data_IF_262099699111
#
_entry.id   IF_262099699111
#
_cell.length_a   1.000
_cell.length_b   1.000
_cell.length_c   1.000
_cell.angle_alpha   90.00
_cell.angle_beta   90.00
_cell.angle_gamma   90.00
#
_symmetry.space_group_name_H-M   'P 1'
#
loop_
_entity.id
_entity.type
_entity.pdbx_description
1 polymer ?
#
# COMPACT_ATOMS: atom_id res chain seq x y z
N UNK A 1 -7.92 26.15 13.34
CA UNK A 1 -8.76 25.30 12.29
C UNK A 1 -7.37 24.13 12.06
N UNK A 2 -7.55 22.76 12.92
CA UNK A 2 -7.21 21.55 12.50
C UNK A 2 -6.59 21.05 11.13
N UNK A 3 -6.45 21.08 10.10
CA UNK A 3 -6.41 20.78 9.18
C UNK A 3 -6.67 19.20 8.81
N UNK A 4 -7.95 19.40 8.46
CA UNK A 4 -8.87 17.21 7.97
C UNK A 4 -8.57 17.20 6.92
N UNK A 5 -8.47 16.07 6.77
CA UNK A 5 -8.40 15.66 5.12
C UNK A 5 -9.85 15.64 4.10
N UNK A 6 -10.94 15.96 5.07
CA UNK A 6 -12.10 16.08 4.46
C UNK A 6 -12.30 17.20 4.03
N UNK A 7 -11.67 18.21 4.31
CA UNK A 7 -11.60 20.12 4.32
C UNK A 7 -10.72 20.14 2.94
N UNK A 8 -9.44 19.30 2.54
CA UNK A 8 -8.34 19.67 2.15
C UNK A 8 -8.99 18.59 0.53
N UNK A 9 -9.85 17.61 0.56
CA UNK A 9 -10.07 16.65 -0.34
C UNK A 9 -11.29 17.89 -1.14
N UNK A 10 -12.09 18.65 -0.23
CA UNK A 10 -13.13 19.07 -0.63
C UNK A 10 -12.80 20.45 -1.32
N UNK A 11 -12.27 20.82 -1.35
CA UNK A 11 -11.12 21.98 -2.13
C UNK A 11 -10.75 21.81 -3.45
N UNK A 12 -11.08 20.34 -4.21
CA UNK A 12 -9.73 20.01 -4.93
C UNK A 12 -10.44 19.12 -5.90
N UNK A 13 -10.64 18.68 -7.15
CA UNK A 13 -10.86 18.19 -8.07
C UNK A 13 -10.62 16.94 -8.02
N UNK A 14 -9.39 16.48 -7.81
CA UNK A 14 -8.42 15.34 -7.97
C UNK A 14 -7.58 14.80 -6.93
N UNK A 15 -7.45 13.91 -6.26
CA UNK A 15 -6.54 13.65 -5.43
C UNK A 15 -5.33 12.35 -5.99
N UNK A 16 -4.33 12.76 -5.52
CA UNK A 16 -3.61 11.31 -6.19
C UNK A 16 -3.08 10.72 -4.42
N UNK A 17 -2.86 9.48 -4.46
CA UNK A 17 -2.31 8.86 -3.20
C UNK A 17 -1.04 8.72 -3.62
N UNK A 18 0.57 9.31 -3.00
CA UNK A 18 1.42 8.59 -3.17
C UNK A 18 2.22 7.36 -2.40
N UNK A 19 2.10 6.49 -3.03
CA UNK A 19 3.26 5.80 -1.87
C UNK A 19 5.03 5.45 -1.96
N UNK A 20 5.55 5.03 -0.89
CA UNK A 20 6.51 5.04 -1.15
C UNK A 20 7.44 4.27 -2.18
N UNK A 21 8.87 4.91 -2.91
CA UNK A 21 9.65 3.63 -3.25
C UNK A 21 9.68 2.33 -2.42
N UNK A 22 9.86 1.26 -2.87
CA UNK A 22 9.54 -0.36 -2.33
C UNK A 22 8.57 -0.17 -0.76
N UNK A 23 7.50 0.26 -0.87
CA UNK A 23 6.55 0.43 0.30
C UNK A 23 6.39 -1.10 0.92
N UNK A 24 5.93 -0.53 2.23
CA UNK A 24 6.10 -2.24 3.42
C UNK A 24 4.52 -2.15 3.18
N UNK A 25 3.96 -3.27 3.52
CA UNK A 25 2.66 -4.04 3.59
C UNK A 25 1.56 -3.12 3.71
N UNK A 26 2.43 -2.43 4.97
CA UNK A 26 1.19 -1.59 5.93
C UNK A 26 1.04 0.17 5.27
N UNK A 27 1.98 0.17 4.50
CA UNK A 27 2.26 1.22 3.92
C UNK A 27 1.05 1.41 2.64
N UNK A 28 1.03 0.33 1.98
CA UNK A 28 0.02 -0.10 0.79
C UNK A 28 -1.09 -0.40 1.42
N UNK A 29 -1.53 -1.08 2.24
CA UNK A 29 -2.96 -1.50 2.81
C UNK A 29 -3.41 0.30 3.23
N UNK A 30 -2.76 1.18 3.88
CA UNK A 30 -3.43 2.24 4.12
C UNK A 30 -3.67 3.51 3.20
N UNK A 31 -2.74 3.05 2.21
CA UNK A 31 -2.92 4.29 1.26
C UNK A 31 -4.04 3.52 -0.01
N UNK A 32 -4.36 1.91 0.27
CA UNK A 32 -5.44 1.85 -0.66
C UNK A 32 -6.67 1.95 0.29
N UNK A 33 -6.70 1.92 1.20
CA UNK A 33 -7.52 1.98 2.21
C UNK A 33 -8.44 3.33 2.13
N UNK A 34 -7.41 4.84 1.99
CA UNK A 34 -7.55 5.78 1.92
C UNK A 34 -8.13 6.13 0.50
N UNK A 35 -7.58 5.73 -0.03
CA UNK A 35 -7.97 5.54 -1.68
C UNK A 35 -9.46 5.46 -2.07
N UNK A 36 -9.71 4.17 -1.67
CA UNK A 36 -10.96 3.24 -1.50
C UNK A 36 -12.19 4.40 -1.50
N UNK A 37 -11.90 5.07 -0.04
CA UNK A 37 -12.80 6.36 0.27
C UNK A 37 -12.86 7.63 -0.55
N UNK A 38 -11.51 7.81 -0.76
CA UNK A 38 -11.78 9.20 -1.70
C UNK A 38 -12.21 8.69 -3.20
N UNK A 39 -12.40 8.17 -3.63
CA UNK A 39 -12.37 7.43 -4.95
C UNK A 39 -13.86 7.63 -4.78
N UNK A 40 -14.74 7.49 -3.71
CA UNK A 40 -16.33 7.52 -3.76
C UNK A 40 -17.06 8.88 -4.00
N UNK A 41 -15.62 10.23 -3.95
CA UNK A 41 -16.25 11.57 -4.18
C UNK A 41 -15.59 11.98 -4.97
N UNK A 42 -14.52 11.99 -5.26
CA UNK A 42 -12.86 12.56 -5.84
C UNK A 42 -12.72 11.67 -7.18
N UNK A 43 -12.05 11.97 -7.96
CA UNK A 43 -11.50 11.22 -9.35
C UNK A 43 -10.10 10.99 -8.31
N UNK A 44 -9.59 9.79 -7.70
CA UNK A 44 -8.55 9.84 -6.72
C UNK A 44 -7.38 8.33 -7.85
N UNK A 45 -6.68 8.90 -7.58
CA UNK A 45 -5.57 7.49 -7.90
C UNK A 45 -4.29 7.13 -7.21
N UNK A 46 -4.24 5.90 -7.04
CA UNK A 46 -2.62 5.43 -6.40
C UNK A 46 -1.96 5.37 -6.73
N UNK A 47 -0.75 5.28 -6.49
CA UNK A 47 0.31 5.39 -7.19
C UNK A 47 1.73 4.94 -6.59
N UNK A 48 2.67 3.87 -7.12
CA UNK A 48 3.39 3.51 -6.47
C UNK A 48 4.72 3.31 -7.66
N UNK A 49 6.05 3.49 -7.53
CA UNK A 49 7.32 3.50 -8.50
C UNK A 49 7.69 2.14 -9.01
N UNK A 50 7.04 1.34 -7.63
CA UNK A 50 7.35 0.06 -7.61
C UNK A 50 6.61 -0.98 -7.64
N UNK A 51 6.46 -1.71 -8.42
CA UNK A 51 5.72 -2.97 -8.74
C UNK A 51 5.05 -3.73 -7.69
N UNK A 52 3.89 -4.04 -7.49
CA UNK A 52 2.93 -4.33 -6.58
C UNK A 52 3.60 -5.87 -6.67
N UNK A 53 3.82 -6.78 -5.82
CA UNK A 53 4.26 -8.41 -5.40
C UNK A 53 2.88 -8.82 -5.18
N UNK A 54 3.34 -10.23 -4.79
CA UNK A 54 2.08 -11.08 -4.50
C UNK A 54 1.69 -10.96 -3.37
N UNK A 55 2.61 -10.81 -2.79
CA UNK A 55 2.19 -10.24 -1.00
C UNK A 55 1.11 -9.23 -0.83
N UNK A 56 1.07 -8.44 -1.83
CA UNK A 56 -0.23 -7.38 -1.85
C UNK A 56 -1.23 -7.95 -2.19
N UNK A 57 -1.29 -9.01 -2.92
CA UNK A 57 -2.95 -9.20 -3.20
C UNK A 57 -3.85 -9.57 -2.46
N UNK A 58 -3.92 -9.78 -0.96
CA UNK A 58 -4.26 -9.68 0.04
C UNK A 58 -5.16 -8.21 0.26
N UNK A 59 -4.82 -7.50 -0.57
CA UNK A 59 -5.46 -6.03 -0.23
C UNK A 59 -6.36 -5.81 -1.06
N UNK A 60 -7.41 -5.23 -0.90
CA UNK A 60 -8.47 -4.80 -1.72
C UNK A 60 -8.04 -3.16 -2.38
N UNK A 61 -8.31 -3.64 -4.11
CA UNK A 61 -8.09 -2.52 -4.96
C UNK A 61 -6.30 -2.16 -5.04
N UNK A 62 -5.70 -3.42 -4.48
CA UNK A 62 -3.82 -3.22 -5.11
C UNK A 62 -3.82 -3.28 -6.51
N UNK A 63 -4.74 -3.96 -7.54
CA UNK A 63 -4.82 -4.09 -8.83
C UNK A 63 -5.17 -2.24 -9.28
N UNK A 64 -5.56 -1.82 -8.62
CA UNK A 64 -5.68 -0.14 -8.59
C UNK A 64 -4.87 0.55 -8.67
N UNK A 65 -3.26 0.21 -8.36
CA UNK A 65 -2.00 1.02 -8.24
C UNK A 65 -1.64 0.87 -9.12
N UNK A 66 -1.39 2.43 -9.69
CA UNK A 66 -0.55 2.53 -10.91
C UNK A 66 0.64 2.39 -10.72
N UNK A 67 1.79 1.85 -11.98
CA UNK A 67 3.07 1.69 -12.01
C UNK A 67 3.56 3.52 -12.38
N UNK A 68 2.60 3.76 -13.52
CA UNK A 68 3.26 5.29 -14.19
C UNK A 68 1.82 6.33 -13.80
N UNK A 69 2.43 7.25 -14.30
CA UNK A 69 1.39 8.70 -13.50
C UNK A 69 1.59 9.60 -15.14
N UNK A 70 0.15 10.13 -15.31
CA UNK A 70 -0.06 10.46 -16.49
C UNK A 70 -1.28 9.68 -16.98
N UNK A 71 -2.58 10.50 -17.41
CA UNK A 71 -3.15 10.10 -18.56
C UNK A 71 -3.69 11.20 -19.61
N UNK A 72 -2.98 12.46 -19.28
CA UNK A 72 -3.40 13.39 -20.47
C UNK A 72 -2.66 13.57 -21.75
N UNK A 73 -1.68 13.02 -21.68
CA UNK A 73 -0.13 13.37 -22.56
C UNK A 73 0.30 12.12 -22.52
N UNK A 74 0.40 11.39 -24.00
CA UNK A 74 1.19 10.82 -24.28
C UNK A 74 2.59 10.56 -24.71
N UNK A 75 3.41 10.47 -24.39
CA UNK A 75 5.23 10.45 -24.09
C UNK A 75 6.02 9.41 -24.71
N UNK A 76 6.72 9.73 -26.28
CA UNK A 76 7.43 8.56 -26.45
C UNK A 76 8.87 9.15 -26.74
N UNK A 77 9.68 8.13 -26.00
CA UNK A 77 10.87 8.66 -25.55
C UNK A 77 12.05 7.31 -26.55
N UNK A 78 12.90 7.54 -27.03
CA UNK A 78 13.82 6.66 -27.56
C UNK A 78 14.74 5.91 -26.47
N UNK A 79 15.15 5.21 -25.86
CA UNK A 79 15.89 4.45 -24.99
C UNK A 79 17.37 4.10 -26.09
N UNK A 80 18.53 4.60 -25.49
CA UNK A 80 19.70 3.79 -26.42
C UNK A 80 19.47 4.41 -27.67
N UNK A 81 19.29 5.32 -28.24
CA UNK A 81 19.33 5.42 -29.60
C UNK A 81 19.49 7.42 -29.11
N UNK A 82 20.59 7.88 -29.94
CA UNK A 82 20.96 9.39 -29.94
C UNK A 82 19.98 10.14 -30.57
N UNK A 83 19.27 11.29 -29.74
CA UNK A 83 18.37 12.16 -29.98
C UNK A 83 19.42 12.71 -31.06
N UNK A 84 20.40 13.40 -31.62
CA UNK A 84 20.93 13.95 -32.52
C UNK A 84 21.05 13.39 -33.49
N UNK A 85 20.62 12.06 -33.81
CA UNK A 85 20.39 11.27 -34.98
C UNK A 85 18.98 11.20 -35.84
N UNK A 86 18.18 12.50 -34.89
CA UNK A 86 16.99 12.55 -35.64
C UNK A 86 16.93 14.04 -36.35
N UNK A 87 16.89 13.74 -37.53
CA UNK A 87 16.40 14.88 -38.47
C UNK A 87 14.74 15.91 -38.21
N UNK A 88 14.03 14.62 -37.93
CA UNK A 88 12.86 15.86 -38.08
C UNK A 88 11.59 14.30 -37.33
N UNK A 89 10.49 14.67 -36.51
CA UNK A 89 9.32 13.85 -36.01
C UNK A 89 8.06 15.04 -36.93
N UNK A 90 7.72 14.08 -37.86
CA UNK A 90 6.22 14.40 -38.48
C UNK A 90 4.72 13.63 -38.17
N UNK A 91 3.98 14.08 -37.82
CA UNK A 91 2.68 13.71 -37.47
C UNK A 91 1.66 14.06 -38.88
N UNK A 92 1.03 12.55 -38.97
CA UNK A 92 0.35 12.83 -40.31
C UNK A 92 -1.04 12.41 -39.91
N UNK A 93 -2.12 12.36 -39.84
CA UNK A 93 -3.47 11.91 -39.92
C UNK A 93 -4.53 11.06 -40.82
N UNK A 94 -4.18 10.12 -41.08
CA UNK A 94 -5.20 9.26 -42.25
C UNK A 94 -5.79 8.50 -41.14
N UNK A 95 -7.44 8.53 -41.83
CA UNK A 95 -8.49 8.53 -41.75
C UNK A 95 -8.49 9.13 -40.15
N UNK A 96 -8.64 7.63 -39.57
CA UNK A 96 -8.94 7.67 -37.69
C UNK A 96 -7.65 7.27 -36.86
N UNK A 97 -6.60 7.37 -37.98
CA UNK A 97 -4.90 7.28 -37.49
C UNK A 97 -4.15 8.09 -37.16
N UNK A 98 -3.69 8.31 -36.01
CA UNK A 98 -2.32 9.19 -36.04
C UNK A 98 -1.24 8.56 -35.95
N UNK A 99 -0.21 8.99 -37.37
CA UNK A 99 0.78 8.00 -37.14
C UNK A 99 2.26 9.25 -37.13
N UNK A 100 2.65 8.75 -35.86
CA UNK A 100 4.46 10.04 -35.81
C UNK A 100 5.28 9.11 -36.54
N UNK A 101 6.10 9.82 -37.46
CA UNK A 101 6.91 9.11 -38.40
C UNK A 101 8.25 10.21 -38.09
N UNK A 102 9.30 9.37 -37.25
CA UNK A 102 10.42 9.85 -36.90
C UNK A 102 11.77 9.57 -38.30
N UNK A 103 12.26 10.45 -38.47
CA UNK A 103 13.02 10.48 -40.02
C UNK A 103 14.27 10.90 -39.16
N UNK A 104 15.15 9.83 -39.47
CA UNK A 104 16.78 9.85 -38.87
C UNK A 104 17.11 10.78 -40.33
N UNK A 105 18.79 11.14 -39.69
CA UNK A 105 19.91 12.20 -40.92
C UNK A 105 20.07 11.13 -41.70
N UNK A 106 20.47 11.71 -42.83
CA UNK A 106 21.37 10.73 -43.79
C UNK A 106 22.76 9.58 -43.27
N UNK A 107 22.20 8.63 -43.09
CA UNK A 107 23.43 7.51 -42.70
C UNK A 107 23.34 7.10 -41.78
N UNK A 108 21.50 7.51 -40.81
CA UNK A 108 21.81 6.59 -39.33
C UNK A 108 20.40 6.09 -39.61
N UNK A 109 20.29 5.08 -39.06
CA UNK A 109 19.02 3.91 -38.66
C UNK A 109 18.29 4.59 -38.33
N UNK A 110 17.33 3.91 -38.49
CA UNK A 110 16.05 4.70 -37.66
C UNK A 110 16.03 4.00 -36.36
N UNK A 111 14.87 4.96 -34.90
CA UNK A 111 14.85 3.33 -34.01
C UNK A 111 13.70 2.03 -34.05
N UNK A 112 14.64 1.28 -33.64
CA UNK A 112 14.17 0.17 -33.64
C UNK A 112 12.89 0.03 -32.03
N UNK A 113 12.03 -0.89 -32.28
CA UNK A 113 10.97 -1.17 -31.43
C UNK A 113 11.09 -1.38 -30.20
N UNK A 114 12.16 -2.40 -29.61
CA UNK A 114 12.55 -1.93 -28.50
C UNK A 114 13.33 -1.09 -28.10
N UNK A 115 13.70 -0.04 -28.55
CA UNK A 115 14.51 1.18 -28.35
C UNK A 115 12.72 2.14 -28.42
N UNK A 116 11.75 2.19 -28.45
CA UNK A 116 10.60 2.98 -28.51
C UNK A 116 10.00 2.62 -26.55
N UNK A 117 10.16 3.46 -26.31
CA UNK A 117 9.35 3.67 -24.94
C UNK A 117 8.21 4.84 -25.00
N UNK A 118 7.34 4.25 -25.01
CA UNK A 118 5.95 5.10 -23.78
C UNK A 118 5.86 5.43 -23.01
N UNK A 119 5.75 6.31 -22.28
CA UNK A 119 4.78 6.52 -20.71
C UNK A 119 4.18 7.57 -21.04
N UNK A 120 3.37 7.85 -20.30
CA UNK A 120 2.63 9.08 -20.17
C UNK A 120 2.82 9.93 -18.98
N UNK A 121 1.98 10.97 -19.20
CA UNK A 121 2.31 12.64 -18.04
C UNK A 121 1.70 13.69 -18.33
N UNK A 122 1.75 14.67 -17.50
CA UNK A 122 0.72 15.61 -17.13
C UNK A 122 -0.26 14.95 -16.28
N UNK A 123 0.32 15.03 -15.02
CA UNK A 123 -0.62 14.43 -13.98
C UNK A 123 -1.23 15.61 -13.43
N UNK A 124 -2.74 16.04 -13.32
CA UNK A 124 -3.19 17.18 -12.64
C UNK A 124 -3.61 16.82 -11.67
N UNK A 125 -3.00 16.49 -10.82
CA UNK A 125 -3.39 15.91 -9.29
C UNK A 125 -3.60 17.46 -8.40
N UNK A 126 -4.74 18.09 -7.94
CA UNK A 126 -4.89 19.33 -7.16
C UNK A 126 -4.20 19.03 -5.38
N UNK A 127 -4.63 17.54 -5.13
CA UNK A 127 -3.89 17.19 -4.10
C UNK A 127 -3.08 16.02 -3.90
N UNK A 128 -2.11 15.86 -3.28
CA UNK A 128 -1.23 14.64 -3.46
C UNK A 128 -1.13 14.40 -1.90
N UNK A 129 -1.43 13.25 -1.31
CA UNK A 129 -0.98 12.59 -0.27
C UNK A 129 0.21 11.71 -0.29
N UNK A 130 0.87 11.48 0.44
CA UNK A 130 2.22 11.02 0.59
C UNK A 130 1.70 10.04 1.89
N UNK A 131 1.55 8.81 1.84
CA UNK A 131 1.39 7.54 3.01
C UNK A 131 2.67 7.03 3.68
N UNK A 132 3.03 7.46 4.86
CA UNK A 132 4.50 6.92 5.33
C UNK A 132 5.75 7.60 4.89
N UNK A 133 6.73 6.79 4.46
CA UNK A 133 7.78 7.22 4.12
C UNK A 133 8.50 8.21 5.10
N UNK A 134 10.05 8.55 4.87
CA UNK A 134 10.50 9.37 5.82
C UNK A 134 11.29 10.65 5.61
N UNK A 135 11.67 10.43 4.07
CA UNK A 135 12.30 11.42 3.54
C UNK A 135 11.83 11.49 2.15
N UNK A 136 12.03 12.66 1.21
CA UNK A 136 12.54 12.78 -0.14
C UNK A 136 12.88 11.46 -1.01
N UNK A 137 13.62 10.74 -0.93
CA UNK A 137 14.10 9.68 -1.33
C UNK A 137 13.02 8.82 -1.87
N UNK A 138 12.00 8.66 -0.86
CA UNK A 138 11.02 7.73 -0.63
C UNK A 138 10.08 8.64 -1.80
N UNK A 139 10.21 9.86 -2.57
CA UNK A 139 8.75 10.32 -2.72
C UNK A 139 9.45 10.70 -4.13
N UNK A 140 10.33 10.08 -5.21
CA UNK A 140 11.50 10.59 -6.02
C UNK A 140 10.31 11.35 -7.54
N UNK A 141 8.99 10.86 -7.23
CA UNK A 141 8.09 11.56 -8.34
C UNK A 141 7.67 13.44 -7.94
N UNK A 142 8.02 13.13 -6.83
CA UNK A 142 7.72 14.83 -6.53
C UNK A 142 8.57 15.95 -6.96
N UNK A 143 10.08 15.57 -7.03
CA UNK A 143 10.76 16.26 -8.19
C UNK A 143 11.13 16.78 -9.34
N UNK A 144 9.43 16.23 -9.96
CA UNK A 144 9.01 16.23 -11.06
C UNK A 144 7.80 17.88 -10.88
N UNK A 145 8.49 18.91 -12.07
CA UNK A 145 8.18 19.86 -11.97
C UNK A 145 6.34 20.14 -11.69
N UNK A 146 6.10 19.08 -12.57
CA UNK A 146 4.13 19.07 -12.65
C UNK A 146 3.10 19.23 -11.03
N UNK A 147 4.41 18.46 -9.88
CA UNK A 147 3.86 18.92 -8.68
C UNK A 147 4.37 20.13 -8.01
N UNK A 148 4.70 20.78 -8.40
CA UNK A 148 5.20 22.28 -8.19
C UNK A 148 3.90 23.04 -7.49
N UNK A 149 2.51 23.07 -8.25
CA UNK A 149 1.51 23.32 -8.03
C UNK A 149 0.44 22.99 -7.17
N UNK A 150 0.67 21.49 -6.98
CA UNK A 150 -0.42 20.30 -6.19
C UNK A 150 0.33 20.93 -4.90
N UNK A 151 -1.11 20.76 -4.09
CA UNK A 151 -1.42 20.75 -2.56
C UNK A 151 -0.49 19.59 -1.96
N UNK A 152 0.62 19.69 -1.21
CA UNK A 152 1.10 18.46 -0.93
C UNK A 152 0.67 18.23 0.65
N UNK A 153 0.61 16.92 0.99
CA UNK A 153 -0.78 16.60 1.89
C UNK A 153 0.63 15.29 2.78
N UNK A 154 1.02 15.18 4.33
CA UNK A 154 1.44 14.05 4.81
C UNK A 154 0.97 12.95 5.80
N UNK A 155 1.13 11.95 5.31
CA UNK A 155 0.35 10.97 6.48
C UNK A 155 1.41 10.35 7.19
N UNK A 156 1.87 9.87 8.07
CA UNK A 156 2.65 9.00 8.65
C UNK A 156 2.36 8.93 10.25
N UNK A 157 3.29 8.08 10.85
CA UNK A 157 3.72 7.82 12.22
C UNK A 157 5.03 8.97 13.08
N UNK A 158 5.79 10.00 11.77
CA UNK A 158 6.40 10.72 12.22
C UNK A 158 6.48 11.78 10.45
N UNK A 159 6.51 12.86 10.87
CA UNK A 159 6.84 14.00 9.96
C UNK A 159 8.11 13.44 8.99
N UNK A 160 7.88 13.95 8.04
CA UNK A 160 8.31 13.83 6.18
C UNK A 160 9.58 14.56 6.53
N UNK A 161 10.74 14.46 6.30
CA UNK A 161 11.71 15.60 5.88
C UNK A 161 12.04 15.46 4.29
N UNK A 162 11.49 16.62 4.07
CA UNK A 162 11.96 17.17 2.24
C UNK A 162 12.86 18.14 2.67
N UNK A 163 14.05 17.58 1.48
CA UNK A 163 14.88 18.60 1.47
C UNK A 163 14.77 19.79 0.62
N UNK A 164 13.59 19.75 -0.43
CA UNK A 164 12.92 20.52 -1.27
C UNK A 164 12.57 21.77 -0.47
N UNK A 165 12.27 23.01 -0.90
CA UNK A 165 11.17 24.12 -0.23
C UNK A 165 10.09 23.76 -0.17
N UNK A 166 9.29 22.66 -0.58
CA UNK A 166 7.79 22.59 -1.10
C UNK A 166 7.40 22.48 0.05
N UNK A 167 6.23 23.64 0.34
CA UNK A 167 5.53 23.37 1.37
C UNK A 167 4.42 22.07 2.00
N UNK A 168 4.41 21.64 2.59
CA UNK A 168 3.13 20.43 2.53
C UNK A 168 2.70 20.60 4.26
N UNK A 169 1.55 19.99 4.25
CA UNK A 169 0.83 19.80 5.87
C UNK A 169 0.85 17.89 6.18
N UNK A 170 1.12 18.29 7.47
CA UNK A 170 1.64 17.02 8.21
C UNK A 170 0.34 16.93 8.70
N UNK A 171 0.12 15.27 8.42
CA UNK A 171 -1.25 14.67 9.28
C UNK A 171 -0.34 13.73 10.47
N UNK A 172 1.17 13.52 10.37
CA UNK A 172 1.14 12.89 11.19
C UNK A 172 0.94 12.82 12.38
N UNK A 173 0.78 11.41 12.82
CA UNK A 173 -0.17 11.00 14.52
C UNK A 173 1.18 10.17 14.50
N UNK A 174 1.81 9.84 15.92
CA UNK A 174 2.04 8.59 16.90
C UNK A 174 0.81 7.67 16.88
N UNK A 175 1.79 6.66 16.31
CA UNK A 175 0.80 5.24 16.02
C UNK A 175 1.65 4.03 16.01
N UNK A 176 1.07 2.62 16.25
CA UNK A 176 1.82 1.39 15.68
C UNK A 176 1.97 0.95 14.70
N UNK A 177 1.51 1.73 13.37
CA UNK A 177 1.23 1.78 12.14
C UNK A 177 0.80 2.71 11.52
N UNK A 178 0.55 2.74 10.36
CA UNK A 178 0.57 3.90 9.21
C UNK A 178 -0.82 3.60 9.11
N UNK A 179 -1.15 2.40 8.99
CA UNK A 179 -2.76 1.98 9.09
C UNK A 179 -3.41 2.45 9.90
N UNK A 180 -2.68 2.75 11.29
CA UNK A 180 -3.49 3.21 12.36
C UNK A 180 -3.64 4.29 12.46
N UNK A 181 -2.67 5.38 11.77
CA UNK A 181 -3.03 7.02 11.33
C UNK A 181 -4.03 6.98 10.55
N UNK A 182 -3.98 6.34 9.43
CA UNK A 182 -5.30 6.60 8.44
C UNK A 182 -6.52 5.89 8.81
N UNK A 183 -6.36 4.88 9.73
CA UNK A 183 -7.80 4.86 10.20
C UNK A 183 -8.27 4.98 10.63
N UNK A 184 -7.54 5.83 11.56
CA UNK A 184 -8.33 7.28 12.77
C UNK A 184 -8.41 8.42 12.14
N UNK A 185 -7.93 8.64 11.01
CA UNK A 185 -8.11 10.13 10.02
C UNK A 185 -9.70 9.79 9.66
N UNK A 186 -9.87 8.70 8.84
CA UNK A 186 -11.11 7.51 8.16
C UNK A 186 -12.13 7.84 8.92
N UNK A 187 -11.65 6.95 10.54
CA UNK A 187 -13.04 7.06 11.62
C UNK A 187 -13.57 8.47 12.34
N UNK A 188 -12.56 9.31 12.02
CA UNK A 188 -12.67 11.09 12.24
C UNK A 188 -13.61 11.55 10.99
N UNK A 189 -13.08 11.51 9.79
CA UNK A 189 -13.46 12.17 8.79
C UNK A 189 -14.97 11.78 7.89
N UNK A 190 -14.68 10.27 7.65
CA UNK A 190 -15.00 9.87 6.16
C UNK A 190 -16.05 8.18 7.44
N UNK A 191 -16.22 8.37 8.62
CA UNK A 191 -17.01 7.44 9.37
C UNK A 191 -17.95 6.43 8.34
N UNK A 192 -18.68 7.46 7.31
CA UNK A 192 -19.49 7.09 6.84
C UNK A 192 -19.28 6.22 5.45
N UNK A 193 -18.54 6.22 5.56
CA UNK A 193 -17.53 5.69 3.76
C UNK A 193 -16.56 4.16 4.77
N UNK A 194 -15.98 4.11 6.15
CA UNK A 194 -15.49 3.11 6.43
C UNK A 194 -16.33 1.92 6.21
N UNK A 195 -15.90 0.97 5.28
CA UNK A 195 -16.87 -0.38 4.66
C UNK A 195 -15.81 -1.26 4.90
N UNK A 196 -16.90 -3.00 4.91
CA UNK A 196 -15.87 -3.91 4.82
C UNK A 196 -14.38 -4.13 4.26
N UNK A 197 -14.45 -3.00 2.85
CA UNK A 197 -13.32 -3.61 2.62
C UNK A 197 -12.21 -2.82 3.15
N UNK A 198 -12.80 -1.48 2.99
CA UNK A 198 -11.18 -0.27 3.62
C UNK A 198 -11.01 -0.72 4.78
N UNK A 199 -12.23 -1.42 5.85
CA UNK A 199 -11.71 -2.14 7.19
C UNK A 199 -10.52 -3.08 7.21
N UNK A 200 -11.15 -3.92 6.13
CA UNK A 200 -10.07 -5.41 6.07
C UNK A 200 -8.82 -4.89 5.61
N UNK A 201 -8.79 -3.76 4.95
CA UNK A 201 -7.58 -3.61 4.56
C UNK A 201 -6.59 -3.31 5.61
N UNK A 202 -7.20 -1.65 6.47
CA UNK A 202 -6.94 -1.25 7.22
C UNK A 202 -6.64 -2.02 8.68
N UNK A 203 -7.28 -2.99 9.11
CA UNK A 203 -6.85 -4.45 10.26
C UNK A 203 -5.49 -5.01 9.41
N UNK A 204 -5.63 -5.27 8.40
CA UNK A 204 -4.61 -5.83 8.08
C UNK A 204 -3.42 -5.51 8.13
N UNK A 205 -3.30 -3.78 7.89
CA UNK A 205 -2.49 -3.66 7.61
C UNK A 205 -1.44 -2.88 8.94
N UNK A 206 -2.95 -2.67 10.03
CA UNK A 206 -2.47 -2.65 11.16
C UNK A 206 -1.89 -3.59 12.21
N UNK A 207 -2.28 -5.20 11.48
CA UNK A 207 -2.03 -6.08 12.39
C UNK A 207 -0.51 -6.20 11.46
N UNK A 208 -0.07 -5.71 10.44
CA UNK A 208 1.40 -5.91 10.40
C UNK A 208 2.31 -4.94 10.81
N UNK A 209 1.89 -3.65 10.77
CA UNK A 209 2.69 -2.66 10.95
C UNK A 209 2.81 -2.55 12.63
N UNK A 210 1.66 -3.24 13.63
CA UNK A 210 2.19 -3.08 14.94
C UNK A 210 2.98 -4.92 15.30
N UNK A 211 3.76 -5.27 14.51
CA UNK A 211 3.76 -6.66 14.71
C UNK A 211 2.94 -7.44 15.71
N UNK A 212 1.75 -8.05 15.13
CA UNK A 212 0.07 -8.40 15.70
C UNK A 212 0.18 -7.81 16.86
N UNK A 213 0.50 -6.26 17.24
CA UNK A 213 -0.22 -5.68 18.47
C UNK A 213 1.02 -5.87 19.88
N UNK A 214 2.04 -6.26 19.36
CA UNK A 214 3.35 -6.43 19.80
C UNK A 214 4.09 -5.36 20.00
N UNK A 215 4.57 -4.34 19.50
CA UNK A 215 5.12 -2.84 19.06
C UNK A 215 4.83 -2.47 20.49
N UNK A 216 5.50 -1.22 20.67
CA UNK A 216 5.82 -1.13 22.11
C UNK A 216 5.05 0.32 22.04
N UNK A 217 4.38 0.77 20.60
CA UNK A 217 3.54 2.11 20.44
C UNK A 217 2.21 1.53 20.87
N UNK A 218 1.68 0.07 20.75
CA UNK A 218 0.39 -0.19 20.96
C UNK A 218 -0.12 0.39 22.18
N UNK A 219 -1.42 1.07 22.08
CA UNK A 219 -1.68 1.74 23.07
C UNK A 219 -3.31 1.30 23.18
N UNK A 220 -4.27 1.44 24.12
CA UNK A 220 -5.49 1.35 24.34
C UNK A 220 -6.21 2.49 22.75
N UNK A 221 -6.06 3.11 22.32
CA UNK A 221 -6.00 3.78 20.71
C UNK A 221 -6.19 2.65 19.68
N UNK A 222 -5.06 1.89 19.66
CA UNK A 222 -4.75 0.54 18.86
C UNK A 222 -6.23 -0.55 18.89
N UNK A 223 -6.18 -0.77 20.22
CA UNK A 223 -7.10 -2.03 20.18
C UNK A 223 -8.75 -1.24 20.28
N UNK A 224 -9.19 -0.26 20.63
CA UNK A 224 -10.31 0.41 20.24
C UNK A 224 -10.56 0.76 18.32
N UNK A 225 -8.85 1.09 17.50
CA UNK A 225 -9.38 1.32 16.08
C UNK A 225 -9.71 -0.16 15.56
N UNK A 226 -9.13 -1.02 16.01
CA UNK A 226 -9.13 -2.56 16.00
C UNK A 226 -10.74 -3.47 15.83
N UNK A 227 -10.97 -2.61 17.25
CA UNK A 227 -12.94 -3.24 17.43
C UNK A 227 -13.74 -2.31 16.45
N UNK A 228 -13.48 -1.15 16.39
CA UNK A 228 -14.28 -0.21 15.23
C UNK A 228 -13.61 -1.11 13.95
N UNK A 229 -12.84 -1.25 13.18
CA UNK A 229 -12.85 -1.54 12.34
C UNK A 229 -13.15 -3.30 12.15
N UNK A 230 -13.23 -4.00 13.07
CA UNK A 230 -14.15 -5.92 13.03
C UNK A 230 -15.13 -4.90 12.97
N UNK A 231 -15.81 -4.15 13.78
CA UNK A 231 -17.32 -3.61 13.88
C UNK A 231 -18.22 -3.30 12.41
N UNK A 232 -16.90 -3.00 11.72
CA UNK A 232 -17.14 -2.34 9.95
C UNK A 232 -17.35 -3.64 9.47
N UNK A 233 -16.99 -4.99 9.86
CA UNK A 233 -17.06 -6.17 9.10
C UNK A 233 -15.63 -6.29 8.52
N UNK A 234 -14.43 -5.70 8.95
CA UNK A 234 -12.90 -5.88 8.54
C UNK A 234 -12.84 -7.61 9.18
N UNK A 235 -12.06 -8.15 7.80
CA UNK A 235 -11.71 -9.67 8.24
C UNK A 235 -9.95 -9.38 8.49
N UNK A 236 -9.87 -9.92 9.43
CA UNK A 236 -8.27 -10.76 8.99
C UNK A 236 -7.94 -12.01 7.42
N UNK A 237 -7.50 -10.77 6.57
CA UNK A 237 -7.10 -12.01 5.63
C UNK A 237 -5.71 -12.70 5.56
N UNK A 238 -6.19 -13.85 7.01
CA UNK A 238 -5.13 -14.89 6.96
C UNK A 238 -5.03 -16.05 5.82
N UNK A 239 -4.62 -15.91 4.82
CA UNK A 239 -4.58 -17.09 3.95
C UNK A 239 -3.79 -18.37 5.36
N UNK A 240 -5.24 -19.27 5.14
CA UNK A 240 -5.04 -20.59 5.50
C UNK A 240 -3.79 -21.26 4.90
N UNK A 241 -2.71 -21.98 5.32
CA UNK A 241 -1.55 -22.11 4.23
C UNK A 241 -2.50 -22.99 3.35
N UNK A 242 -1.55 -23.34 2.08
CA UNK A 242 -2.24 -23.94 1.02
C UNK A 242 -2.63 -25.06 1.52
N UNK A 243 -3.96 -26.16 1.11
CA UNK A 243 -3.98 -27.41 1.45
C UNK A 243 -3.41 -28.15 0.68
N UNK A 244 -2.17 -28.94 1.14
CA UNK A 244 -0.97 -29.73 1.14
C UNK A 244 0.32 -29.22 1.28
N UNK A 245 0.52 -28.20 2.37
CA UNK A 245 1.77 -28.52 3.22
C UNK A 245 1.53 -28.40 4.58
N UNK A 246 0.81 -29.66 5.07
CA UNK A 246 1.40 -30.10 6.27
C UNK A 246 2.60 -30.62 6.22
N UNK A 247 3.60 -29.94 7.54
CA UNK A 247 4.13 -30.07 8.05
C UNK A 247 4.51 -31.76 7.94
N UNK A 248 5.32 -32.57 7.72
CA UNK A 248 5.29 -33.81 8.14
C UNK A 248 5.24 -33.78 9.61
N UNK A 249 4.40 -34.84 9.98
CA UNK A 249 3.62 -35.00 11.41
C UNK A 249 4.92 -35.35 11.77
N UNK A 250 5.31 -34.92 13.76
CA UNK A 250 6.67 -35.44 13.98
C UNK A 250 6.04 -36.78 14.48
N UNK A 251 7.22 -37.98 13.22
CA UNK A 251 7.16 -39.33 13.70
C UNK A 251 6.67 -39.75 15.01
N UNK A 252 5.94 -40.28 15.28
CA UNK A 252 5.35 -40.85 16.32
C UNK A 252 6.66 -41.36 16.71
N UNK A 253 7.18 -40.96 18.23
CA UNK A 253 8.37 -41.06 19.37
C UNK A 253 7.72 -42.28 19.86
N UNK A 254 8.18 -43.79 19.97
CA UNK A 254 7.44 -44.58 20.40
C UNK A 254 7.83 -44.72 21.83
N UNK A 255 6.76 -43.83 22.53
CA UNK A 255 6.67 -44.39 24.17
C UNK A 255 7.49 -45.09 24.76
N UNK A 256 8.58 -44.98 24.93
CA UNK A 256 9.24 -46.23 25.39
C UNK A 256 8.79 -46.57 27.05
N UNK A 257 7.71 -47.50 27.18
CA UNK A 257 7.44 -47.71 28.38
C UNK A 257 7.72 -47.32 29.31
N UNK A 258 7.96 -46.24 30.14
CA UNK A 258 8.90 -45.79 32.20
C UNK A 258 7.91 -47.93 32.36
N UNK A 259 9.31 -48.71 32.96
CA UNK A 259 9.18 -49.61 34.11
C UNK A 259 8.04 -48.85 35.23
N UNK A 260 6.75 -49.57 35.34
CA UNK A 260 5.84 -49.32 36.27
C UNK A 260 6.47 -49.63 37.98
N UNK A 261 6.84 -48.08 38.65
CA UNK A 261 7.52 -48.11 39.93
C UNK A 261 6.36 -49.22 41.35
N UNK A 262 7.21 -49.60 41.81
CA UNK A 262 7.01 -50.69 42.67
C UNK A 262 5.61 -50.54 43.83
N UNK A 263 5.39 -49.82 43.76
CA UNK A 263 4.20 -49.26 44.40
C UNK A 263 2.91 -49.56 44.36
N UNK A 264 2.72 -49.93 42.67
CA UNK A 264 1.19 -49.89 42.75
C UNK A 264 1.53 -51.80 42.62
N UNK A 265 1.94 -52.44 43.33
CA UNK A 265 1.84 -53.48 43.62
C UNK A 265 0.86 -54.34 45.10
N UNK A 266 0.37 -52.90 45.78
CA UNK A 266 -0.04 -52.99 47.26
C UNK A 266 -1.68 -53.07 46.84
N UNK A 267 -2.17 -54.76 47.21
CA UNK A 267 -3.55 -55.31 46.92
C UNK A 267 -4.19 -54.74 48.56
N UNK A 268 -5.38 -53.89 48.35
CA UNK A 268 -6.26 -53.43 49.52
C UNK A 268 -6.52 -54.27 50.79
N UNK A 269 -6.22 -54.17 51.65
CA UNK A 269 -6.42 -55.16 52.65
C UNK A 269 -7.88 -55.48 52.38
N UNK A 270 -8.66 -56.47 52.95
CA UNK A 270 -10.08 -56.61 53.03
C UNK A 270 -10.39 -56.39 54.73
N UNK A 271 -11.10 -55.42 54.58
CA UNK A 271 -12.10 -55.10 56.10
C UNK A 271 -12.90 -56.18 56.45
N UNK A 272 -12.89 -56.69 57.51
CA UNK A 272 -13.22 -58.14 58.47
C UNK A 272 -14.26 -56.94 58.94
N UNK A 273 -15.67 -57.56 58.66
CA UNK A 273 -16.79 -56.48 59.29
C UNK A 273 -17.15 -57.74 60.58
N UNK A 274 -17.48 -57.15 61.64
CA UNK A 274 -17.57 -57.10 62.88
C UNK A 274 -19.01 -56.25 62.97
N UNK A 275 -20.11 -57.78 63.72
CA UNK A 275 -21.43 -57.68 63.94
C UNK A 275 -21.32 -56.49 65.06
#
# INVERSE_FOLDING_TARGET
MSASIKTLASETNSVLILLPKSPYFDQVAAGLSLGLVLEKEKETQVFCPTPMTVEFNRLVGVDKVAGELGNKNLKISFTDYDANNIERVSYDVDGSECRLTVIPKPDFAPPQKDQVSLSFSGVSSDLVIMIGGANETHFPILSSPEFSKAKLVHIGVHDLALASKQEFVSLSRPGSSISEVVGRIIAEDYKDKLDRDVASNLLTGLHEGSKNFSSQYVSSDTFKLASELMTAGGRRNIKEPLPGLTPPHPAEAEIEKEPTPPWSRLKPSKGTSIS
#
